data_IF_477683005330
#
_entry.id   IF_477683005330
#
_cell.length_a   1.000
_cell.length_b   1.000
_cell.length_c   1.000
_cell.angle_alpha   90.00
_cell.angle_beta   90.00
_cell.angle_gamma   90.00
#
_symmetry.space_group_name_H-M   'P 1'
#
loop_
_entity.id
_entity.type
_entity.pdbx_description
1 polymer ?
#
# COMPACT_ATOMS: atom_id res chain seq x y z
N UNK A 1 -35.81 -12.86 18.39
CA UNK A 1 -35.71 -12.48 20.11
C UNK A 1 -34.33 -13.69 20.43
N UNK A 2 -32.95 -13.00 20.82
CA UNK A 2 -32.19 -14.25 20.96
C UNK A 2 -32.13 -14.42 22.86
N UNK A 3 -32.54 -16.15 22.81
CA UNK A 3 -32.26 -16.32 24.18
C UNK A 3 -31.27 -16.64 24.50
N UNK A 4 -30.10 -15.93 25.00
CA UNK A 4 -29.02 -16.13 25.84
C UNK A 4 -29.08 -16.86 27.31
N UNK A 5 -28.56 -17.81 27.30
CA UNK A 5 -28.64 -18.62 28.74
C UNK A 5 -27.06 -18.23 29.20
N UNK A 6 -27.19 -17.75 30.29
CA UNK A 6 -25.60 -17.86 31.24
C UNK A 6 -25.59 -18.49 32.27
N UNK A 7 -24.82 -18.81 32.24
CA UNK A 7 -24.26 -20.08 33.35
C UNK A 7 -23.60 -18.92 34.53
N UNK A 8 -23.75 -19.00 35.43
CA UNK A 8 -23.33 -18.10 36.83
C UNK A 8 -23.15 -19.19 37.68
N UNK A 9 -21.43 -19.19 38.36
CA UNK A 9 -20.89 -19.11 39.98
C UNK A 9 -20.75 -18.45 40.92
N UNK A 10 -21.32 -18.00 41.65
CA UNK A 10 -20.85 -17.43 43.06
C UNK A 10 -21.02 -15.56 42.60
N UNK A 11 -21.95 -15.66 41.66
CA UNK A 11 -22.17 -14.36 40.83
C UNK A 11 -21.00 -13.70 39.89
N UNK A 12 -20.62 -14.42 39.58
CA UNK A 12 -19.66 -14.62 38.73
C UNK A 12 -20.22 -15.20 36.62
N UNK A 13 -20.27 -14.46 36.20
CA UNK A 13 -20.60 -15.05 34.62
C UNK A 13 -19.81 -16.11 33.88
N UNK A 14 -19.67 -17.27 33.94
CA UNK A 14 -18.48 -17.93 33.24
C UNK A 14 -18.80 -18.51 32.36
N UNK A 15 -20.38 -18.86 32.14
CA UNK A 15 -20.48 -19.40 30.61
C UNK A 15 -21.68 -18.56 29.30
N UNK A 16 -21.69 -18.29 28.41
CA UNK A 16 -22.87 -18.48 27.89
C UNK A 16 -23.53 -19.06 26.33
N UNK A 17 -24.98 -19.47 26.71
CA UNK A 17 -24.96 -20.19 25.72
C UNK A 17 -26.20 -20.22 24.79
N UNK A 18 -26.10 -19.85 23.40
CA UNK A 18 -26.10 -19.12 22.17
C UNK A 18 -26.82 -20.19 21.35
N UNK A 19 -28.30 -19.53 20.38
CA UNK A 19 -28.19 -19.97 19.32
C UNK A 19 -27.04 -20.02 18.88
N UNK A 20 -26.93 -21.52 17.48
CA UNK A 20 -25.83 -21.34 16.34
C UNK A 20 -25.51 -20.58 16.03
N UNK A 21 -26.66 -20.26 14.77
CA UNK A 21 -26.79 -18.84 13.68
C UNK A 21 -26.28 -17.69 14.39
N UNK A 22 -26.54 -17.29 15.71
CA UNK A 22 -25.80 -16.13 16.46
C UNK A 22 -24.75 -16.00 17.12
N UNK A 23 -24.18 -17.18 17.28
CA UNK A 23 -22.60 -17.58 17.49
C UNK A 23 -22.28 -17.16 16.06
N UNK A 24 -21.66 -17.89 15.15
CA UNK A 24 -21.56 -17.40 13.83
C UNK A 24 -21.79 -16.15 12.92
N UNK A 25 -22.67 -15.55 12.96
CA UNK A 25 -22.65 -13.91 13.26
C UNK A 25 -21.78 -12.94 14.22
N UNK A 26 -21.49 -13.28 15.07
CA UNK A 26 -20.97 -12.31 15.98
C UNK A 26 -19.41 -13.40 15.69
N UNK A 27 -19.15 -14.35 15.53
CA UNK A 27 -17.76 -14.71 14.94
C UNK A 27 -17.33 -13.88 13.72
N UNK A 28 -18.12 -13.97 12.80
CA UNK A 28 -18.17 -13.29 11.65
C UNK A 28 -17.73 -11.75 11.55
N UNK A 29 -18.48 -11.01 12.55
CA UNK A 29 -18.65 -9.43 12.56
C UNK A 29 -17.20 -9.23 13.37
N UNK A 30 -16.93 -10.16 14.80
CA UNK A 30 -15.45 -9.85 14.93
C UNK A 30 -14.36 -9.87 13.84
N UNK A 31 -14.22 -11.05 13.15
CA UNK A 31 -13.40 -11.52 12.26
C UNK A 31 -13.05 -9.66 11.18
N UNK A 32 -14.27 -9.65 10.79
CA UNK A 32 -14.56 -8.44 9.69
C UNK A 32 -13.78 -7.19 10.88
N UNK A 33 -13.98 -7.01 11.42
CA UNK A 33 -13.93 -5.49 12.26
C UNK A 33 -12.45 -5.73 12.88
N UNK A 34 -11.63 -6.85 12.87
CA UNK A 34 -10.00 -7.35 13.16
C UNK A 34 -9.86 -6.68 11.45
N UNK A 35 -9.88 -7.42 10.74
CA UNK A 35 -9.32 -7.20 8.57
C UNK A 35 -9.64 -5.92 8.99
N UNK A 36 -11.15 -5.56 8.95
CA UNK A 36 -10.65 -3.65 8.75
C UNK A 36 -9.58 -3.24 9.74
N UNK A 37 -9.48 -2.83 11.00
CA UNK A 37 -8.03 -2.61 12.00
C UNK A 37 -7.01 -2.75 11.48
N UNK A 38 -7.06 -4.02 10.97
CA UNK A 38 -5.67 -3.95 10.41
C UNK A 38 -5.24 -3.50 9.09
N UNK A 39 -6.34 -3.71 8.30
CA UNK A 39 -6.11 -2.86 7.08
C UNK A 39 -5.79 -1.35 7.22
N UNK A 40 -6.39 -0.72 8.35
CA UNK A 40 -6.44 0.74 8.79
C UNK A 40 -4.71 0.92 9.30
N UNK A 41 -4.53 0.03 10.11
CA UNK A 41 -3.08 0.19 10.80
C UNK A 41 -1.90 0.21 9.76
N UNK A 42 -2.26 -0.70 8.83
CA UNK A 42 -0.91 -0.91 7.49
C UNK A 42 -1.22 -0.02 6.69
N UNK A 43 -2.54 0.73 6.30
CA UNK A 43 -2.53 2.11 5.60
C UNK A 43 -1.61 3.44 6.50
N UNK A 44 -2.24 3.66 7.79
CA UNK A 44 -1.41 4.64 8.31
C UNK A 44 0.27 4.18 8.76
N UNK A 45 0.49 3.15 8.58
CA UNK A 45 1.97 3.20 8.46
C UNK A 45 2.51 3.28 7.83
N UNK A 46 1.55 2.98 6.03
CA UNK A 46 2.97 3.28 4.89
C UNK A 46 2.37 4.02 4.17
N UNK A 47 1.42 5.38 4.77
CA UNK A 47 0.39 6.53 4.22
C UNK A 47 1.23 7.76 3.83
N UNK A 48 2.16 7.59 2.73
CA UNK A 48 2.12 8.88 2.49
C UNK A 48 0.88 9.47 1.45
N UNK A 49 0.68 10.78 1.64
CA UNK A 49 -0.27 11.42 0.68
C UNK A 49 0.24 12.20 -0.36
N UNK A 50 0.35 11.75 -1.51
CA UNK A 50 0.36 13.09 -2.88
C UNK A 50 -0.54 13.75 -3.27
N UNK A 51 0.36 14.82 -3.75
CA UNK A 51 -0.98 15.82 -3.95
C UNK A 51 -1.89 15.60 -5.08
N UNK A 52 -2.87 16.23 -5.43
CA UNK A 52 -3.60 16.00 -6.59
C UNK A 52 -2.97 15.90 -7.57
N UNK A 53 -2.54 17.03 -7.98
CA UNK A 53 -1.38 17.18 -9.18
C UNK A 53 -0.27 16.13 -9.74
N UNK A 54 0.04 15.66 -8.60
CA UNK A 54 1.14 14.36 -8.98
C UNK A 54 0.10 13.50 -9.54
N UNK A 55 -1.00 13.10 -9.29
CA UNK A 55 -2.01 12.28 -9.66
C UNK A 55 -2.69 12.12 -10.88
N UNK A 56 -2.68 14.03 -11.20
CA UNK A 56 -3.24 14.40 -12.46
C UNK A 56 -2.27 13.60 -13.43
N UNK A 57 -0.61 14.01 -13.81
CA UNK A 57 0.20 13.91 -14.28
C UNK A 57 -0.02 12.11 -14.47
N UNK A 58 0.38 11.28 -13.09
CA UNK A 58 0.46 10.05 -13.96
C UNK A 58 -1.01 9.36 -14.09
N UNK A 59 -1.98 9.96 -14.35
CA UNK A 59 -3.62 9.46 -15.02
C UNK A 59 -3.39 10.01 -16.20
N UNK A 60 -2.31 11.43 -16.69
CA UNK A 60 -2.26 12.11 -18.14
C UNK A 60 -0.94 11.41 -18.85
N UNK A 61 -0.80 9.83 -18.46
CA UNK A 61 0.34 9.05 -18.63
C UNK A 61 1.69 9.37 -18.56
N UNK A 62 2.18 10.43 -18.06
CA UNK A 62 3.43 10.88 -18.10
C UNK A 62 4.31 9.69 -17.26
N UNK A 63 5.29 9.51 -17.64
CA UNK A 63 6.32 8.21 -17.12
C UNK A 63 5.96 8.43 -15.16
N UNK A 64 6.43 7.29 -14.65
CA UNK A 64 5.64 7.36 -13.17
C UNK A 64 7.59 8.19 -12.67
N UNK A 65 8.32 6.87 -13.25
CA UNK A 65 9.53 7.77 -12.56
C UNK A 65 9.98 8.82 -12.60
N UNK A 66 9.98 9.96 -13.85
CA UNK A 66 9.85 11.13 -14.16
C UNK A 66 9.35 12.08 -12.78
N UNK A 67 7.64 11.50 -12.94
CA UNK A 67 6.83 12.01 -11.65
C UNK A 67 7.12 12.16 -10.60
N UNK A 68 7.47 10.98 -9.81
CA UNK A 68 7.87 10.79 -8.39
C UNK A 68 9.46 11.51 -8.42
N UNK A 69 10.31 11.30 -9.09
CA UNK A 69 11.61 11.97 -9.09
C UNK A 69 11.87 13.45 -8.71
N UNK A 70 10.47 14.18 -10.03
CA UNK A 70 10.57 15.31 -9.68
C UNK A 70 9.80 16.06 -8.66
N UNK A 71 9.00 14.89 -7.88
CA UNK A 71 8.50 15.32 -7.01
C UNK A 71 9.38 14.95 -5.36
N UNK A 72 10.25 14.20 -5.72
CA UNK A 72 11.06 14.55 -4.58
C UNK A 72 12.39 15.14 -4.75
N UNK A 73 12.23 16.44 -5.67
CA UNK A 73 13.37 17.17 -5.59
C UNK A 73 14.54 16.94 -6.10
N UNK A 74 14.81 15.23 -6.93
CA UNK A 74 15.82 15.01 -7.46
C UNK A 74 16.12 15.67 -8.56
N UNK A 75 17.22 15.98 -9.34
CA UNK A 75 17.64 15.69 -10.83
C UNK A 75 17.76 14.37 -11.68
N UNK A 76 18.10 13.74 -12.29
CA UNK A 76 18.31 12.60 -13.42
C UNK A 76 19.44 12.13 -12.61
N UNK A 77 20.70 12.90 -12.30
CA UNK A 77 21.58 12.92 -12.20
C UNK A 77 21.51 12.29 -10.62
N UNK A 78 21.33 12.83 -9.92
CA UNK A 78 20.99 12.45 -8.29
C UNK A 78 20.28 11.37 -8.19
N UNK A 79 19.49 10.88 -8.82
CA UNK A 79 18.56 9.83 -8.95
C UNK A 79 19.51 8.17 -9.72
N UNK A 80 20.38 8.24 -10.98
CA UNK A 80 21.02 8.05 -11.39
C UNK A 80 22.22 7.34 -10.41
N UNK A 81 22.97 8.39 -9.66
CA UNK A 81 23.60 7.95 -8.68
C UNK A 81 23.60 7.23 -7.38
N UNK A 82 22.17 7.49 -7.10
CA UNK A 82 21.40 6.61 -6.24
C UNK A 82 21.05 5.11 -6.48
N UNK A 83 20.91 4.54 -7.70
CA UNK A 83 20.75 3.24 -8.28
C UNK A 83 21.79 3.02 -8.54
N UNK A 84 22.75 3.53 -8.98
CA UNK A 84 24.06 3.06 -9.70
C UNK A 84 23.78 2.86 -11.32
N UNK A 85 23.39 3.46 -11.43
CA UNK A 85 23.56 3.38 -13.55
C UNK A 85 23.57 5.40 -14.27
N UNK A 86 24.13 5.21 -14.80
CA UNK A 86 24.41 6.70 -15.56
C UNK A 86 22.89 7.26 -15.98
N UNK A 87 23.39 8.86 -15.69
CA UNK A 87 22.46 9.91 -15.68
C UNK A 87 21.57 9.59 -17.57
N UNK A 88 22.38 8.60 -18.63
CA UNK A 88 21.86 8.78 -20.01
C UNK A 88 20.52 7.40 -19.94
N UNK A 89 21.25 6.41 -19.27
CA UNK A 89 20.36 5.00 -19.38
C UNK A 89 19.10 5.46 -18.62
N UNK A 90 18.98 6.49 -17.69
CA UNK A 90 17.94 6.75 -16.43
C UNK A 90 17.18 7.60 -17.18
N UNK A 91 17.48 8.39 -18.45
CA UNK A 91 16.71 8.99 -19.20
C UNK A 91 16.29 8.65 -20.41
N UNK A 92 16.68 7.32 -20.68
CA UNK A 92 15.93 6.45 -21.51
C UNK A 92 14.80 5.63 -21.10
N UNK A 93 15.38 5.23 -19.85
CA UNK A 93 13.94 4.52 -19.28
C UNK A 93 12.47 5.73 -18.83
N UNK A 94 13.26 7.26 -18.38
CA UNK A 94 11.96 8.07 -18.20
C UNK A 94 10.97 8.68 -19.65
N UNK A 95 12.13 8.19 -20.93
CA UNK A 95 11.12 8.67 -22.45
C UNK A 95 10.80 7.35 -22.46
N UNK A 96 10.63 5.99 -21.88
CA UNK A 96 10.22 5.05 -22.42
C UNK A 96 11.10 4.24 -23.52
N UNK A 97 12.20 4.85 -24.02
CA UNK A 97 13.07 4.17 -24.99
C UNK A 97 14.02 2.74 -24.07
N UNK A 98 13.72 2.44 -23.11
CA UNK A 98 14.02 1.35 -22.41
C UNK A 98 12.94 1.17 -21.49
N UNK A 99 13.10 -0.19 -21.10
CA UNK A 99 11.90 -0.87 -20.17
C UNK A 99 12.89 -0.53 -18.64
N UNK A 100 13.97 -0.75 -18.66
CA UNK A 100 14.84 -1.11 -17.54
C UNK A 100 14.62 -2.37 -17.04
N UNK A 101 15.46 -3.05 -16.01
CA UNK A 101 15.62 -4.19 -15.98
C UNK A 101 14.68 -4.15 -14.31
N UNK A 102 14.11 -5.61 -13.76
CA UNK A 102 13.49 -5.49 -12.71
C UNK A 102 14.84 -5.16 -11.64
N UNK A 103 15.77 -5.27 -11.49
CA UNK A 103 16.61 -5.11 -10.81
C UNK A 103 16.83 -3.45 -10.48
N UNK A 104 16.84 -2.39 -11.59
CA UNK A 104 17.34 -1.54 -11.98
C UNK A 104 15.56 -0.75 -11.47
N UNK A 105 14.19 -1.38 -11.78
CA UNK A 105 12.91 -0.76 -11.24
C UNK A 105 12.84 -0.92 -9.67
N UNK A 106 13.50 -1.78 -8.96
CA UNK A 106 13.38 -1.75 -7.69
C UNK A 106 14.40 -0.60 -6.72
N UNK A 107 15.52 -0.89 -7.21
CA UNK A 107 16.24 -0.09 -7.37
C UNK A 107 15.74 1.65 -7.39
N UNK A 108 15.39 2.26 -7.94
CA UNK A 108 14.29 3.29 -8.49
C UNK A 108 13.37 3.67 -7.62
N UNK A 109 12.29 2.44 -7.36
CA UNK A 109 11.39 2.36 -6.48
C UNK A 109 11.90 2.91 -4.90
N UNK A 110 12.82 2.12 -4.77
CA UNK A 110 13.83 1.89 -3.26
C UNK A 110 14.25 3.53 -3.21
N UNK A 111 14.96 3.73 -4.07
CA UNK A 111 15.76 5.45 -4.11
C UNK A 111 14.19 6.73 -3.68
N UNK A 112 12.89 6.16 -4.56
CA UNK A 112 12.00 7.35 -4.75
C UNK A 112 11.06 6.91 -3.58
N UNK A 113 11.38 5.77 -2.79
CA UNK A 113 10.22 5.91 -1.61
C UNK A 113 8.66 5.26 -1.99
N UNK A 114 8.67 4.98 -3.17
CA UNK A 114 7.60 4.08 -3.61
C UNK A 114 7.90 2.78 -3.87
N UNK A 115 6.32 2.21 -4.16
CA UNK A 115 6.19 0.47 -4.34
C UNK A 115 6.97 0.29 -5.55
N UNK A 116 7.27 -1.12 -6.11
CA UNK A 116 7.28 -1.58 -7.28
C UNK A 116 6.53 -1.03 -8.54
N UNK A 117 5.55 -1.03 -8.17
CA UNK A 117 4.29 -1.16 -8.86
C UNK A 117 4.08 -0.05 -9.41
N UNK A 118 4.14 1.47 -8.12
CA UNK A 118 3.88 2.55 -8.90
C UNK A 118 4.94 3.38 -10.39
N UNK A 119 6.20 2.73 -10.00
CA UNK A 119 7.25 2.98 -11.18
C UNK A 119 7.15 2.22 -12.70
N UNK A 120 6.41 1.23 -12.33
CA UNK A 120 6.34 0.44 -13.60
C UNK A 120 5.35 0.98 -14.55
N UNK A 121 5.68 1.26 -15.55
CA UNK A 121 4.54 1.73 -16.70
C UNK A 121 3.74 0.37 -17.19
N UNK A 122 2.19 1.20 -17.30
CA UNK A 122 1.07 0.35 -17.81
C UNK A 122 1.82 -0.27 -19.37
N UNK A 123 1.99 -1.53 -19.13
CA UNK A 123 2.27 -2.22 -20.50
C UNK A 123 0.99 -1.48 -21.98
#
# INVERSE_FOLDING_TARGET
MNKVQVIEKDGERLFAVIPWDDYERLRDAAEMDEDVRLYDEALARDEERFPLELVDRLLADENPIKVFREYRGMTQRQLAQKVGVNAAYLSQIETGRRGGSSKVLRAIANALNVDLDDVVPDA
#
